data_IF_275795126392
#
_entry.id   IF_275795126392
#
_cell.length_a   1.000
_cell.length_b   1.000
_cell.length_c   1.000
_cell.angle_alpha   90.00
_cell.angle_beta   90.00
_cell.angle_gamma   90.00
#
_symmetry.space_group_name_H-M   'P 1'
#
loop_
_entity.id
_entity.type
_entity.pdbx_description
1 polymer ?
#
# COMPACT_ATOMS: atom_id res chain seq x y z
N UNK A 1 -13.17 -19.82 22.54
CA UNK A 1 -14.00 -18.57 22.63
C UNK A 1 -12.78 -17.78 21.78
N UNK A 2 -12.41 -17.26 20.52
CA UNK A 2 -11.74 -16.85 20.14
C UNK A 2 -11.49 -15.15 20.27
N UNK A 3 -10.40 -14.95 20.86
CA UNK A 3 -10.57 -13.16 21.22
C UNK A 3 -10.87 -12.59 20.14
N UNK A 4 -11.77 -11.36 19.88
CA UNK A 4 -12.41 -10.75 18.58
C UNK A 4 -10.90 -9.94 17.90
N UNK A 5 -9.67 -10.18 18.30
CA UNK A 5 -8.63 -9.40 18.13
C UNK A 5 -7.77 -10.06 17.66
N UNK A 6 -7.68 -11.18 17.26
CA UNK A 6 -6.96 -11.72 16.21
C UNK A 6 -7.02 -11.45 14.71
N UNK A 7 -5.68 -11.34 14.03
CA UNK A 7 -6.24 -11.08 12.60
C UNK A 7 -5.89 -12.39 12.18
N UNK A 8 -6.89 -13.22 10.99
CA UNK A 8 -6.93 -13.98 11.27
C UNK A 8 -5.72 -14.66 9.43
N UNK A 9 -4.77 -15.54 9.85
CA UNK A 9 -3.96 -15.67 9.07
C UNK A 9 -2.31 -14.94 9.37
N UNK A 10 -2.34 -14.55 10.48
CA UNK A 10 -1.13 -13.81 11.01
C UNK A 10 -0.73 -14.99 12.32
N UNK A 11 0.50 -15.68 12.01
CA UNK A 11 1.20 -16.24 13.24
C UNK A 11 1.45 -15.20 14.70
N UNK A 12 1.34 -15.69 15.62
CA UNK A 12 1.06 -14.99 17.46
C UNK A 12 2.72 -14.73 16.69
N UNK A 13 2.66 -13.27 17.15
CA UNK A 13 4.14 -13.01 17.70
C UNK A 13 5.20 -12.88 16.35
N UNK A 14 4.22 -12.93 15.23
CA UNK A 14 5.18 -12.52 13.70
C UNK A 14 5.80 -10.91 13.66
N UNK A 15 4.73 -10.16 14.57
CA UNK A 15 5.74 -8.74 14.71
C UNK A 15 6.61 -8.45 15.27
N UNK A 16 7.27 -9.68 16.37
CA UNK A 16 8.05 -9.59 17.63
C UNK A 16 9.64 -9.31 17.29
N UNK A 17 10.09 -10.12 16.14
CA UNK A 17 11.74 -9.59 15.67
C UNK A 17 11.68 -8.11 15.82
N UNK A 18 10.96 -7.22 15.25
CA UNK A 18 10.75 -5.53 15.36
C UNK A 18 11.54 -5.15 16.57
N UNK A 19 12.63 -4.91 16.81
CA UNK A 19 13.31 -3.82 17.63
C UNK A 19 13.76 -2.15 17.49
N UNK A 20 12.25 -1.49 16.55
CA UNK A 20 11.99 -0.49 16.19
C UNK A 20 13.52 0.49 15.41
N UNK A 21 14.53 -0.20 14.85
CA UNK A 21 15.66 0.48 15.14
C UNK A 21 15.35 1.51 13.82
N UNK A 22 14.28 1.56 12.85
CA UNK A 22 14.51 2.91 11.83
C UNK A 22 14.73 2.64 10.88
N UNK A 23 16.00 1.15 10.59
CA UNK A 23 16.43 0.97 8.89
C UNK A 23 15.47 0.70 7.92
N UNK A 24 13.93 0.32 8.04
CA UNK A 24 12.81 0.18 6.76
C UNK A 24 12.78 2.26 6.51
N UNK A 25 12.60 3.09 7.69
CA UNK A 25 11.99 4.83 7.23
C UNK A 25 12.76 5.04 5.79
N UNK A 26 14.17 5.14 5.54
CA UNK A 26 14.07 5.89 3.88
C UNK A 26 14.14 4.85 3.30
N UNK A 27 14.08 3.49 3.56
CA UNK A 27 13.61 2.89 2.38
C UNK A 27 12.49 2.61 1.85
N UNK A 28 11.12 3.13 3.22
CA UNK A 28 9.85 3.31 2.76
C UNK A 28 9.69 4.68 1.91
N UNK A 29 8.40 4.33 0.69
CA UNK A 29 8.26 5.20 -0.77
C UNK A 29 7.08 6.39 0.47
N UNK A 30 6.15 5.51 1.02
CA UNK A 30 5.21 6.18 1.73
C UNK A 30 5.53 7.03 3.10
N UNK A 31 6.34 6.95 3.75
CA UNK A 31 7.31 7.11 5.03
C UNK A 31 7.55 8.58 4.35
N UNK A 32 8.49 8.47 3.12
CA UNK A 32 9.16 9.67 2.41
C UNK A 32 8.35 10.76 1.72
N UNK A 33 7.15 10.53 1.62
CA UNK A 33 6.44 11.27 0.98
C UNK A 33 5.73 12.09 1.97
N UNK A 34 4.93 11.20 3.01
CA UNK A 34 4.01 11.51 3.82
C UNK A 34 4.43 12.14 5.11
N UNK A 35 6.20 11.66 5.60
CA UNK A 35 6.64 12.08 6.55
C UNK A 35 5.66 11.62 7.68
N UNK A 36 5.33 10.69 8.20
CA UNK A 36 4.63 10.42 9.04
C UNK A 36 4.57 9.20 9.35
N UNK A 37 5.22 8.83 10.90
CA UNK A 37 5.73 7.99 11.27
C UNK A 37 4.94 6.93 11.53
N UNK A 38 3.44 6.64 11.67
CA UNK A 38 2.10 5.58 11.13
C UNK A 38 2.00 5.04 9.92
N UNK A 39 2.24 5.93 8.87
CA UNK A 39 2.77 5.81 7.76
C UNK A 39 4.00 4.75 7.09
N UNK A 40 4.86 4.74 8.06
CA UNK A 40 6.19 3.75 8.03
C UNK A 40 6.01 2.33 8.07
N UNK A 41 6.95 1.43 8.25
CA UNK A 41 7.02 0.15 8.35
C UNK A 41 7.30 -0.59 9.99
N UNK A 42 8.11 0.52 10.47
CA UNK A 42 7.82 0.52 12.11
C UNK A 42 6.89 0.87 12.89
N UNK A 43 5.84 1.58 12.16
CA UNK A 43 4.75 2.35 13.04
C UNK A 43 3.43 1.52 12.72
N UNK A 44 3.50 1.10 11.75
CA UNK A 44 2.40 -0.10 10.93
C UNK A 44 2.92 -1.43 11.91
N UNK A 45 3.73 -2.26 12.31
CA UNK A 45 4.45 -2.96 13.05
C UNK A 45 3.93 -2.92 14.33
N UNK A 46 4.04 -1.29 14.70
CA UNK A 46 3.83 -1.04 16.23
C UNK A 46 2.43 -1.07 16.16
N UNK A 47 1.34 -0.55 15.44
CA UNK A 47 0.27 -0.61 15.27
C UNK A 47 -0.72 -2.24 15.52
N UNK A 48 -0.05 -3.33 14.97
CA UNK A 48 -0.40 -4.36 14.52
C UNK A 48 -0.35 -5.04 15.84
N UNK A 49 1.10 -4.95 16.51
CA UNK A 49 1.34 -5.06 17.97
C UNK A 49 0.44 -4.92 19.14
N UNK A 50 -0.30 -3.55 18.51
CA UNK A 50 -1.22 -2.74 19.71
C UNK A 50 -2.75 -3.29 19.74
N UNK A 51 -2.94 -3.78 18.39
CA UNK A 51 -4.01 -4.79 17.67
C UNK A 51 -4.28 -6.09 18.36
N UNK A 52 -2.69 -6.77 17.83
CA UNK A 52 -2.89 -8.09 18.92
C UNK A 52 -3.09 -8.21 20.57
N UNK A 53 -2.71 -7.45 21.24
CA UNK A 53 -2.30 -7.10 22.57
C UNK A 53 -3.78 -6.53 22.78
N UNK A 54 -4.99 -5.78 21.92
CA UNK A 54 -6.26 -5.34 22.25
C UNK A 54 -6.09 -4.08 22.78
N UNK A 55 -5.07 -3.42 22.87
CA UNK A 55 -4.91 -1.92 23.21
C UNK A 55 -5.13 -0.86 21.89
N UNK A 56 -5.32 -1.14 20.99
CA UNK A 56 -6.23 -0.92 19.87
C UNK A 56 -6.96 -1.55 18.78
N UNK A 57 -7.89 -0.93 18.15
CA UNK A 57 -8.97 -1.60 17.61
C UNK A 57 -8.61 -0.91 15.81
N UNK A 58 -8.66 -2.29 14.74
CA UNK A 58 -8.75 -1.57 13.71
C UNK A 58 -9.74 -0.90 12.71
N UNK A 59 -9.65 0.27 13.40
CA UNK A 59 -10.81 1.15 13.05
C UNK A 59 -10.56 2.17 11.21
N UNK A 60 -10.83 2.93 10.83
CA UNK A 60 -11.00 3.15 9.58
C UNK A 60 -9.77 4.19 9.59
N UNK A 61 -9.55 4.69 10.75
CA UNK A 61 -8.29 5.88 10.73
C UNK A 61 -6.91 4.95 10.47
N UNK A 62 -6.83 3.95 11.55
CA UNK A 62 -5.91 2.76 11.45
C UNK A 62 -5.94 2.20 10.46
N UNK A 63 -6.68 2.20 9.62
CA UNK A 63 -6.91 0.89 8.40
C UNK A 63 -6.38 2.08 7.01
N UNK A 64 -6.66 3.67 7.61
CA UNK A 64 -5.82 4.24 6.31
C UNK A 64 -4.60 4.04 6.31
N UNK A 65 -3.80 4.12 6.88
CA UNK A 65 -2.28 4.05 7.26
C UNK A 65 -1.71 2.60 6.46
N UNK A 66 -2.54 1.66 6.88
CA UNK A 66 -2.14 0.37 6.09
C UNK A 66 -2.44 0.65 4.48
N UNK A 67 -3.31 1.22 4.31
CA UNK A 67 -3.95 1.29 2.64
C UNK A 67 -2.53 2.18 1.78
N UNK A 68 -1.94 3.26 3.00
CA UNK A 68 -0.63 3.78 2.27
C UNK A 68 0.54 3.10 1.68
N UNK A 69 0.16 2.14 1.83
CA UNK A 69 1.23 0.32 1.84
C UNK A 69 1.31 0.30 0.51
N UNK A 70 2.13 0.34 -0.22
CA UNK A 70 1.64 0.28 -1.34
C UNK A 70 2.35 -1.30 -1.76
N UNK A 71 2.95 -1.98 -0.72
CA UNK A 71 3.19 -3.50 -1.14
C UNK A 71 4.99 -3.42 -1.94
N UNK A 72 5.45 -2.06 -1.87
CA UNK A 72 6.73 -3.13 -2.45
C UNK A 72 7.98 -3.47 -1.95
N UNK A 73 7.72 -4.01 -0.73
CA UNK A 73 8.31 -4.99 0.25
C UNK A 73 10.08 -4.50 0.47
N UNK A 74 10.30 -3.18 -0.51
CA UNK A 74 11.64 -2.62 0.09
C UNK A 74 12.22 -2.47 1.80
N UNK A 75 11.25 -2.82 2.51
CA UNK A 75 11.47 -2.68 3.69
C UNK A 75 11.72 -3.92 4.40
N UNK A 76 12.13 -4.93 3.46
CA UNK A 76 11.97 -6.34 4.39
C UNK A 76 13.58 -6.91 3.83
N UNK A 77 13.99 -6.37 2.69
CA UNK A 77 15.48 -6.36 2.40
C UNK A 77 16.09 -5.55 3.28
N UNK A 78 15.73 -4.42 3.73
CA UNK A 78 16.20 -3.65 4.79
C UNK A 78 16.48 -3.56 6.34
N UNK A 79 15.51 -4.67 6.76
CA UNK A 79 15.45 -5.19 7.80
C UNK A 79 16.49 -6.27 8.79
N UNK A 80 17.51 -5.70 9.61
CA UNK A 80 18.74 -6.24 10.14
C UNK A 80 17.63 -7.46 10.88
N UNK A 81 16.86 -7.12 11.55
CA UNK A 81 16.20 -8.13 12.33
C UNK A 81 15.36 -9.28 11.61
N UNK A 82 15.61 -9.18 10.36
CA UNK A 82 14.87 -10.08 9.14
C UNK A 82 13.17 -10.60 9.41
N UNK A 83 12.41 -9.27 9.90
CA UNK A 83 11.13 -8.97 9.83
C UNK A 83 10.55 -9.08 8.68
N UNK A 84 9.45 -10.42 8.66
CA UNK A 84 8.80 -10.67 7.47
C UNK A 84 7.45 -9.85 6.70
N UNK A 85 7.83 -8.51 6.95
CA UNK A 85 6.42 -7.43 6.43
C UNK A 85 5.29 -7.76 5.40
N UNK A 86 5.98 -8.17 4.41
CA UNK A 86 5.32 -9.07 3.53
C UNK A 86 4.12 -9.79 4.30
N UNK A 87 4.67 -10.82 5.09
CA UNK A 87 3.69 -11.65 5.38
C UNK A 87 2.47 -10.96 6.48
N UNK A 88 3.13 -10.06 6.90
CA UNK A 88 2.33 -9.36 7.90
C UNK A 88 1.34 -8.11 7.20
N UNK A 89 1.70 -7.29 5.94
CA UNK A 89 0.73 -6.53 5.69
C UNK A 89 -0.32 -7.51 4.58
N UNK A 90 0.24 -8.87 4.27
CA UNK A 90 -0.86 -9.51 3.39
C UNK A 90 -1.59 -10.29 4.30
N UNK A 91 -1.73 -10.53 5.23
CA UNK A 91 -2.37 -11.38 6.15
C UNK A 91 -3.89 -9.94 6.80
N UNK A 92 -3.08 -9.04 7.00
CA UNK A 92 -3.72 -7.76 7.47
C UNK A 92 -4.72 -7.08 6.84
N UNK A 93 -4.25 -7.19 5.03
CA UNK A 93 -4.92 -7.04 4.08
C UNK A 93 -6.38 -7.23 3.74
N UNK A 94 -6.73 -8.67 4.21
CA UNK A 94 -8.10 -8.94 3.97
C UNK A 94 -8.87 -8.12 4.65
N UNK A 95 -8.57 -7.89 6.28
CA UNK A 95 -9.57 -7.39 7.54
C UNK A 95 -9.73 -5.60 6.68
N UNK A 96 -8.37 -5.22 6.29
CA UNK A 96 -8.62 -3.50 5.93
C UNK A 96 -9.78 -3.75 4.86
N UNK A 97 -10.20 -4.14 4.22
CA UNK A 97 -11.10 -4.41 2.96
C UNK A 97 -12.50 -3.90 3.76
N UNK A 98 -12.67 -4.88 4.90
CA UNK A 98 -14.04 -4.83 5.55
C UNK A 98 -14.11 -3.80 5.92
N UNK A 99 -13.42 -3.62 6.49
CA UNK A 99 -13.11 -2.18 7.65
C UNK A 99 -13.53 -0.47 6.66
N UNK A 100 -12.22 -0.69 5.66
CA UNK A 100 -12.42 0.25 4.89
C UNK A 100 -13.83 0.47 4.14
N UNK A 101 -14.74 1.15 4.31
CA UNK A 101 -15.80 1.06 3.41
C UNK A 101 -16.02 2.23 2.27
N UNK A 102 -14.93 2.00 0.92
CA UNK A 102 -14.87 2.48 0.00
C UNK A 102 -16.21 2.97 -0.76
N UNK A 103 -16.30 4.02 -1.60
CA UNK A 103 -16.66 4.97 -2.02
C UNK A 103 -17.35 3.81 -2.96
N UNK A 104 -18.57 3.65 -3.38
CA UNK A 104 -19.08 2.91 -4.78
C UNK A 104 -18.02 3.51 -6.17
N UNK A 105 -18.03 4.77 -5.73
CA UNK A 105 -17.03 5.30 -7.18
C UNK A 105 -15.71 4.64 -6.97
N UNK A 106 -14.82 4.64 -6.00
CA UNK A 106 -13.61 4.10 -5.47
C UNK A 106 -13.46 2.65 -6.41
N UNK A 107 -14.88 2.14 -5.79
CA UNK A 107 -14.81 0.32 -5.70
C UNK A 107 -15.27 0.50 -7.35
N UNK A 108 -15.92 0.98 -8.33
CA UNK A 108 -15.71 0.86 -9.71
C UNK A 108 -14.41 1.37 -10.60
N UNK A 109 -14.08 2.48 -10.11
CA UNK A 109 -12.99 2.96 -10.95
C UNK A 109 -11.62 1.79 -10.59
N UNK A 110 -11.83 0.69 -9.23
CA UNK A 110 -10.89 -0.10 -9.14
C UNK A 110 -11.11 -1.47 -10.17
N UNK A 111 -12.43 -1.62 -10.16
CA UNK A 111 -12.73 -2.71 -10.77
C UNK A 111 -12.07 -2.35 -12.57
N UNK A 112 -12.36 -1.46 -12.84
CA UNK A 112 -11.76 -0.70 -14.06
C UNK A 112 -10.30 -1.07 -14.09
N UNK A 113 -9.87 -0.52 -13.32
CA UNK A 113 -7.99 -0.28 -13.56
C UNK A 113 -7.75 -1.60 -13.68
N UNK A 114 -8.21 -2.80 -12.79
CA UNK A 114 -8.02 -4.60 -12.77
C UNK A 114 -8.15 -5.21 -13.80
N UNK A 115 -9.23 -4.32 -14.42
CA UNK A 115 -10.23 -5.22 -15.85
C UNK A 115 -9.15 -4.48 -17.25
N UNK A 116 -8.05 -3.47 -17.00
CA UNK A 116 -7.85 -2.85 -18.37
C UNK A 116 -6.32 -3.01 -17.98
N UNK A 117 -5.80 -2.83 -16.72
CA UNK A 117 -4.12 -2.27 -16.79
C UNK A 117 -3.41 -3.45 -17.03
N UNK A 118 -3.87 -5.23 -16.61
CA UNK A 118 -3.41 -6.49 -16.60
C UNK A 118 -3.30 -7.00 -17.88
N UNK A 119 -4.22 -6.25 -18.59
CA UNK A 119 -4.63 -6.96 -20.38
C UNK A 119 -3.61 -5.81 -21.41
N UNK A 120 -3.11 -5.94 -21.55
CA UNK A 120 -2.11 -5.14 -23.11
C UNK A 120 -2.97 -4.56 -23.72
N UNK A 121 -4.05 -5.31 -24.43
CA UNK A 121 -4.56 -5.25 -25.77
C UNK A 121 -5.74 -4.35 -25.67
N UNK A 122 -5.92 -4.45 -24.01
CA UNK A 122 -7.33 -3.19 -23.45
C UNK A 122 -6.73 -2.31 -23.28
N UNK A 123 -5.75 -2.20 -22.95
CA UNK A 123 -4.49 -0.99 -22.68
C UNK A 123 -3.99 -0.07 -23.76
N UNK A 124 -4.04 -0.66 -24.80
CA UNK A 124 -3.54 -0.26 -26.16
C UNK A 124 -4.78 0.40 -26.99
N UNK A 125 -5.88 -0.46 -27.00
CA UNK A 125 -7.10 0.19 -27.56
C UNK A 125 -7.66 1.14 -26.97
N UNK A 126 -7.54 1.67 -25.41
CA UNK A 126 -7.87 2.49 -24.70
C UNK A 126 -7.14 3.58 -25.04
N UNK A 127 -5.78 3.45 -24.99
CA UNK A 127 -5.13 4.84 -25.35
C UNK A 127 -4.72 4.93 -27.32
N UNK A 128 -5.26 4.42 -27.79
CA UNK A 128 -5.73 4.66 -29.09
C UNK A 128 -6.36 6.45 -29.32
N UNK A 129 -7.01 6.51 -28.46
CA UNK A 129 -7.38 8.23 -28.73
C UNK A 129 -6.49 9.46 -28.71
N UNK A 130 -5.53 8.57 -27.74
CA UNK A 130 -4.20 9.81 -26.65
C UNK A 130 -3.11 9.48 -27.74
N UNK A 131 -2.84 8.39 -28.88
CA UNK A 131 -1.88 8.59 -29.43
C UNK A 131 -2.62 9.64 -30.60
N UNK A 132 -3.46 9.55 -31.05
CA UNK A 132 -4.31 10.07 -31.86
C UNK A 132 -4.10 11.89 -31.39
N UNK A 133 -4.21 11.70 -30.68
CA UNK A 133 -4.18 13.10 -29.97
C UNK A 133 -2.31 13.23 -29.95
N UNK A 134 -1.87 12.90 -29.46
CA UNK A 134 -0.25 12.99 -29.84
C UNK A 134 0.47 13.40 -30.27
N UNK A 135 0.17 13.20 -31.62
CA UNK A 135 0.08 13.45 -32.69
C UNK A 135 -0.30 14.89 -33.33
N UNK A 136 -0.89 15.61 -32.75
CA UNK A 136 -1.49 16.85 -32.85
C UNK A 136 -0.44 17.91 -32.21
N UNK A 137 -0.24 19.04 -33.51
CA UNK A 137 0.83 19.55 -33.28
C UNK A 137 1.03 20.55 -32.07
N UNK A 138 -0.07 20.43 -31.57
CA UNK A 138 -0.14 21.28 -29.77
C UNK A 138 0.65 20.59 -28.59
N UNK A 139 0.78 19.44 -29.08
CA UNK A 139 1.49 18.76 -28.20
C UNK A 139 3.11 18.73 -28.36
N UNK A 140 3.35 18.64 -29.71
CA UNK A 140 4.69 18.78 -30.00
C UNK A 140 5.49 20.17 -29.44
N UNK A 141 4.47 20.96 -29.60
CA UNK A 141 4.79 23.06 -28.91
C UNK A 141 5.03 22.75 -27.82
N UNK A 142 4.05 21.92 -26.58
CA UNK A 142 4.29 22.35 -24.99
C UNK A 142 5.27 20.87 -24.59
N UNK A 143 5.88 20.14 -25.02
CA UNK A 143 6.52 18.79 -24.61
C UNK A 143 7.88 19.86 -24.49
N UNK A 144 8.28 19.77 -23.03
CA UNK A 144 9.61 19.62 -22.58
C UNK A 144 10.28 19.43 -23.37
N UNK A 145 11.78 19.61 -24.03
CA UNK A 145 12.76 19.29 -24.83
C UNK A 145 13.17 18.00 -24.01
N UNK A 146 13.77 16.91 -24.54
CA UNK A 146 14.67 16.00 -23.91
C UNK A 146 15.79 16.19 -23.96
N UNK A 147 16.35 17.69 -23.41
CA UNK A 147 17.69 18.04 -23.57
C UNK A 147 17.91 18.95 -22.05
N UNK A 148 16.88 19.59 -21.54
CA UNK A 148 16.73 20.18 -20.62
C UNK A 148 16.61 19.49 -19.33
#
# INVERSE_FOLDING_TARGET
MASPTQLPGLPAGAADPCVHCGFCLPTCASYRVLASEMDSPRGRIHALRAIEAGDLELDATVASHFDTCLGCYACVSACPSGVRYDQLIEATRPKLNQVNQRTSWQTSFRKLLLQVLPYPQRLRALLQPLRAYAGTPCLLYTSPSPRD
#
